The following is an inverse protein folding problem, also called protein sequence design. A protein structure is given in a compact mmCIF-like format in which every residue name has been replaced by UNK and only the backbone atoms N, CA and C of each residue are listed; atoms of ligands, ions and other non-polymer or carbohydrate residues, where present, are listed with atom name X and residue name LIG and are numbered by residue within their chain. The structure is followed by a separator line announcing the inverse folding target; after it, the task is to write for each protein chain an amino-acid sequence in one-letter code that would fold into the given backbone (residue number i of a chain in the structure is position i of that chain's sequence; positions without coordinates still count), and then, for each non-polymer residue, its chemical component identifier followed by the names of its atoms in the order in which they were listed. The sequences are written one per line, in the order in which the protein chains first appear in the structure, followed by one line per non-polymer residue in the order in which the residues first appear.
data_IF_396289964199
#
_entry.id   IF_396289964199
#
_cell.length_a   1.000
_cell.length_b   1.000
_cell.length_c   1.000
_cell.angle_alpha   90.00
_cell.angle_beta   90.00
_cell.angle_gamma   90.00
#
_symmetry.space_group_name_H-M   'P 1'
#
loop_
_entity.id
_entity.type
_entity.pdbx_description
1 polymer ?
#
# COMPACT_ATOMS: atom_id res chain seq x y z
N UNK A 1 -3.88 5.25 -33.69
CA UNK A 1 -3.76 5.04 -32.20
C UNK A 1 -3.95 6.19 -31.55
N UNK A 2 -4.41 6.66 -30.92
CA UNK A 2 -4.69 8.30 -29.96
C UNK A 2 -4.11 7.83 -28.72
N UNK A 3 -3.52 8.83 -27.96
CA UNK A 3 -2.59 9.10 -27.16
C UNK A 3 -2.77 9.68 -26.25
N UNK A 4 -3.72 9.40 -24.72
CA UNK A 4 -4.33 10.58 -23.97
C UNK A 4 -3.16 10.76 -22.67
N UNK A 5 -2.71 12.68 -23.03
CA UNK A 5 -1.30 12.43 -22.20
C UNK A 5 -2.06 13.52 -21.03
N UNK A 6 -3.40 13.68 -21.23
CA UNK A 6 -3.51 14.47 -19.81
C UNK A 6 -5.31 14.53 -18.93
N UNK A 7 -4.76 14.45 -17.35
CA UNK A 7 -6.42 14.39 -16.59
C UNK A 7 -7.26 15.38 -17.07
N UNK A 8 -8.55 15.35 -16.81
CA UNK A 8 -9.72 15.93 -16.92
C UNK A 8 -9.89 16.25 -15.36
N UNK A 9 -10.09 17.16 -14.55
CA UNK A 9 -11.42 17.19 -13.38
C UNK A 9 -12.24 17.02 -14.04
N UNK A 10 -13.17 16.25 -13.18
CA UNK A 10 -14.46 15.85 -13.28
C UNK A 10 -15.19 17.31 -12.91
N UNK A 11 -15.17 17.93 -12.04
CA UNK A 11 -16.07 18.91 -11.29
C UNK A 11 -15.44 20.70 -12.31
N UNK A 12 -14.50 20.73 -13.16
CA UNK A 12 -14.28 21.42 -13.98
C UNK A 12 -14.44 21.31 -15.57
N UNK A 13 -14.94 20.35 -16.48
CA UNK A 13 -15.16 20.13 -16.86
C UNK A 13 -16.21 21.11 -17.91
N UNK A 14 -16.38 21.67 -19.08
CA UNK A 14 -16.90 22.62 -20.24
C UNK A 14 -18.27 21.81 -20.68
N UNK A 15 -19.17 22.56 -20.55
CA UNK A 15 -20.88 21.74 -21.58
C UNK A 15 -20.10 21.19 -22.85
N UNK A 16 -18.87 21.37 -23.52
CA UNK A 16 -19.10 20.73 -24.06
C UNK A 16 -18.17 19.39 -24.53
N UNK A 17 -17.53 19.06 -23.42
CA UNK A 17 -16.76 18.24 -22.69
C UNK A 17 -17.71 17.73 -22.26
N UNK A 18 -18.46 17.95 -20.78
CA UNK A 18 -19.63 17.00 -20.47
C UNK A 18 -20.44 16.42 -21.52
N UNK A 19 -21.10 17.12 -22.88
CA UNK A 19 -21.62 16.59 -23.93
C UNK A 19 -21.14 15.30 -24.67
N UNK A 20 -19.90 15.50 -24.53
CA UNK A 20 -19.25 14.33 -25.12
C UNK A 20 -18.74 13.33 -24.01
N UNK A 21 -18.56 13.55 -22.87
CA UNK A 21 -18.58 12.39 -21.82
C UNK A 21 -20.32 11.69 -21.66
N UNK A 22 -21.10 12.53 -21.80
CA UNK A 22 -22.82 11.59 -21.63
C UNK A 22 -23.02 11.03 -22.87
N UNK A 23 -22.67 11.35 -23.71
CA UNK A 23 -22.78 10.65 -25.18
C UNK A 23 -21.70 9.28 -25.13
N UNK A 24 -20.47 9.81 -24.39
CA UNK A 24 -20.09 8.39 -24.54
C UNK A 24 -20.83 7.16 -23.26
N UNK A 25 -21.21 7.54 -22.43
CA UNK A 25 -21.60 7.15 -21.35
C UNK A 25 -23.19 6.08 -21.98
N UNK A 26 -23.96 7.15 -23.13
CA UNK A 26 -25.18 6.26 -24.10
C UNK A 26 -24.67 5.29 -24.62
N UNK A 27 -23.65 5.28 -25.02
CA UNK A 27 -22.86 4.37 -26.05
C UNK A 27 -21.99 3.15 -25.03
N UNK A 28 -21.82 3.29 -23.88
CA UNK A 28 -20.97 2.18 -22.85
C UNK A 28 -19.58 2.53 -23.49
N UNK A 29 -19.39 3.36 -24.21
CA UNK A 29 -17.17 3.64 -24.55
C UNK A 29 -16.60 4.27 -23.70
N UNK A 30 -16.44 3.25 -22.99
CA UNK A 30 -15.41 3.36 -21.67
C UNK A 30 -14.28 2.65 -21.30
N UNK A 31 -12.84 3.07 -21.24
CA UNK A 31 -11.77 2.44 -20.65
C UNK A 31 -11.80 1.52 -19.18
N UNK A 32 -12.37 0.18 -19.21
CA UNK A 32 -12.43 -0.76 -18.02
C UNK A 32 -10.81 -0.86 -18.04
N UNK A 33 -10.28 -0.46 -16.62
CA UNK A 33 -8.67 -0.89 -16.12
C UNK A 33 -8.98 -1.35 -14.73
N UNK A 34 -7.86 -2.17 -14.73
CA UNK A 34 -8.02 -2.87 -13.32
C UNK A 34 -7.01 -1.80 -12.09
N UNK A 35 -6.30 -1.95 -11.02
CA UNK A 35 -6.02 -1.28 -10.16
C UNK A 35 -4.55 -1.19 -10.64
N UNK A 36 -4.25 -2.28 -10.90
CA UNK A 36 -2.28 -2.30 -11.68
C UNK A 36 -2.43 -1.27 -12.33
N UNK A 37 -2.97 -1.59 -13.56
CA UNK A 37 -2.98 -0.32 -14.87
C UNK A 37 -3.30 0.59 -14.57
N UNK A 38 -4.15 1.46 -13.62
CA UNK A 38 -4.28 2.21 -12.66
C UNK A 38 -3.37 3.12 -12.26
N UNK A 39 -2.60 2.42 -11.62
CA UNK A 39 -0.85 2.57 -11.58
C UNK A 39 -0.14 3.32 -11.54
N UNK A 40 -0.27 2.63 -13.12
CA UNK A 40 0.82 3.14 -13.98
C UNK A 40 0.74 4.46 -14.94
N UNK A 41 1.65 5.20 -14.71
CA UNK A 41 1.39 6.41 -15.94
C UNK A 41 1.63 6.33 -17.51
N UNK A 42 2.20 5.52 -17.81
CA UNK A 42 2.24 4.45 -19.15
C UNK A 42 1.97 3.24 -19.73
N UNK A 43 0.47 3.11 -20.16
CA UNK A 43 0.27 2.01 -20.61
C UNK A 43 -0.46 1.91 -21.82
N UNK A 44 -0.82 0.71 -22.86
CA UNK A 44 -1.64 0.55 -23.71
C UNK A 44 -2.94 -0.23 -23.44
N UNK A 45 -4.06 0.07 -24.17
CA UNK A 45 -4.98 -0.30 -23.70
C UNK A 45 -6.01 -0.50 -24.55
N UNK A 46 -7.25 -1.63 -24.42
CA UNK A 46 -8.14 -1.30 -25.80
C UNK A 46 -9.17 -1.32 -24.81
N UNK A 47 -10.05 -0.52 -25.98
CA UNK A 47 -11.51 -0.02 -25.67
C UNK A 47 -12.38 -1.36 -25.70
N UNK A 48 -13.76 -1.09 -25.64
CA UNK A 48 -14.87 -2.30 -25.89
C UNK A 48 -14.97 -2.19 -27.00
N UNK A 49 -14.73 -1.76 -28.11
CA UNK A 49 -14.90 -1.52 -29.25
C UNK A 49 -13.88 -2.18 -29.93
N UNK A 50 -12.73 -2.34 -29.46
CA UNK A 50 -11.19 -3.44 -29.90
C UNK A 50 -10.70 -1.95 -30.47
N UNK A 51 -10.48 -0.86 -29.77
CA UNK A 51 -9.76 0.34 -30.53
C UNK A 51 -8.82 0.39 -29.37
N UNK A 52 -7.34 0.48 -29.87
CA UNK A 52 -6.23 0.64 -29.19
C UNK A 52 -5.62 1.76 -28.81
N UNK A 53 -5.29 2.28 -27.82
CA UNK A 53 -5.28 3.54 -27.55
C UNK A 53 -3.85 3.77 -26.19
N UNK A 54 -3.39 4.62 -26.34
CA UNK A 54 -2.06 5.05 -25.29
C UNK A 54 -2.17 5.74 -24.56
N UNK A 55 -1.99 6.02 -23.42
CA UNK A 55 -1.96 6.56 -22.20
C UNK A 55 -0.25 7.34 -21.94
N UNK A 56 -0.06 8.18 -21.84
CA UNK A 56 1.35 9.19 -21.25
C UNK A 56 0.72 10.69 -20.53
N UNK A 57 0.37 9.17 -18.71
CA UNK A 57 0.21 10.80 -18.00
C UNK A 57 1.84 10.86 -16.93
N UNK A 58 2.31 12.24 -16.96
CA UNK A 58 2.46 12.67 -15.64
C UNK A 58 2.70 11.50 -14.98
N UNK A 59 3.70 11.25 -13.91
CA UNK A 59 3.67 10.53 -13.34
C UNK A 59 3.15 10.94 -11.73
N UNK A 60 1.82 10.72 -11.43
CA UNK A 60 1.09 11.40 -10.95
C UNK A 60 0.15 10.03 -9.83
N UNK A 61 -0.78 10.76 -9.14
CA UNK A 61 -1.35 9.47 -8.09
C UNK A 61 -2.11 8.27 -9.30
N UNK A 62 -2.62 7.19 -8.50
CA UNK A 62 -3.75 6.69 -8.86
C UNK A 62 -4.66 7.15 -9.89
N UNK A 63 -4.82 6.78 -11.09
CA UNK A 63 -6.11 7.04 -12.18
C UNK A 63 -7.24 6.19 -11.13
N UNK A 64 -8.01 7.31 -10.55
CA UNK A 64 -9.76 7.24 -10.19
C UNK A 64 -10.78 6.44 -10.81
N UNK A 65 -11.33 5.62 -10.23
CA UNK A 65 -12.89 5.49 -11.10
C UNK A 65 -13.33 6.87 -11.56
N UNK A 66 -13.81 6.71 -13.16
CA UNK A 66 -15.02 7.82 -13.46
C UNK A 66 -14.06 9.13 -13.46
N UNK A 67 -12.46 8.90 -13.62
CA UNK A 67 -11.28 9.78 -14.18
C UNK A 67 -11.79 10.14 -15.69
N UNK A 68 -11.48 11.12 -16.26
CA UNK A 68 -11.78 11.42 -18.01
C UNK A 68 -10.21 12.04 -18.51
N UNK A 69 -9.73 11.26 -19.20
CA UNK A 69 -8.52 11.42 -19.72
C UNK A 69 -9.06 12.13 -21.13
N UNK A 70 -7.95 12.89 -21.62
CA UNK A 70 -8.05 13.87 -23.23
C UNK A 70 -6.58 13.27 -23.67
N UNK A 71 -6.80 13.78 -25.37
CA UNK A 71 -5.58 13.77 -26.27
C UNK A 71 -5.79 15.31 -26.41
N UNK A 72 -4.50 15.31 -27.29
CA UNK A 72 -4.11 16.82 -28.14
C UNK A 72 -5.43 17.15 -28.88
N UNK A 73 -6.13 16.43 -29.82
CA UNK A 73 -6.95 16.91 -30.32
C UNK A 73 -8.59 16.98 -29.21
N UNK A 74 -8.48 16.83 -28.32
CA UNK A 74 -9.76 16.93 -27.30
C UNK A 74 -10.60 15.94 -27.61
N UNK A 75 -10.51 14.80 -27.79
CA UNK A 75 -10.81 13.42 -27.57
C UNK A 75 -10.69 12.84 -26.43
N UNK A 76 -12.11 12.67 -25.52
CA UNK A 76 -11.92 12.33 -24.44
C UNK A 76 -12.49 10.89 -23.81
N UNK A 77 -11.78 10.15 -22.85
CA UNK A 77 -12.28 8.88 -22.19
C UNK A 77 -12.26 8.79 -20.97
N UNK A 78 -13.61 8.27 -20.97
CA UNK A 78 -14.15 7.98 -19.05
C UNK A 78 -13.46 6.75 -18.94
N UNK A 79 -12.77 6.63 -17.74
CA UNK A 79 -11.97 5.61 -16.93
C UNK A 79 -13.18 4.86 -16.21
N UNK A 80 -13.52 3.49 -15.81
CA UNK A 80 -14.32 2.60 -14.72
C UNK A 80 -13.01 1.78 -14.45
N UNK A 81 -13.24 1.36 -13.58
CA UNK A 81 -12.54 0.59 -12.58
C UNK A 81 -13.37 -1.34 -13.19
N UNK A 82 -12.26 -1.68 -13.89
CA UNK A 82 -12.83 -3.19 -14.36
C UNK A 82 -12.38 -3.67 -12.88
N UNK A 83 -13.62 -5.01 -12.89
CA UNK A 83 -13.96 -5.82 -11.66
C UNK A 83 -12.45 -6.59 -11.94
N UNK A 84 -11.80 -7.19 -11.02
CA UNK A 84 -10.58 -7.71 -10.66
C UNK A 84 -10.72 -9.11 -9.68
N UNK A 85 -10.30 -9.90 -9.32
CA UNK A 85 -10.34 -10.74 -8.32
C UNK A 85 -10.04 -10.01 -7.02
N UNK A 86 -10.45 -10.10 -5.73
CA UNK A 86 -10.75 -9.94 -4.52
C UNK A 86 -10.85 -10.77 -3.63
N UNK A 87 -10.60 -11.09 -2.74
CA UNK A 87 -11.03 -11.07 -1.51
C UNK A 87 -11.73 -10.33 -0.73
N UNK A 88 -12.79 -10.42 -0.69
CA UNK A 88 -13.92 -9.83 0.64
C UNK A 88 -13.50 -10.40 1.84
N UNK A 89 -13.79 -9.35 2.97
CA UNK A 89 -13.28 -10.28 4.60
C UNK A 89 -14.61 -9.60 5.39
N UNK A 90 -15.45 -9.69 6.01
CA UNK A 90 -16.95 -9.51 6.78
C UNK A 90 -16.12 -10.25 8.00
N UNK A 91 -17.21 -9.56 8.98
CA UNK A 91 -17.45 -10.19 10.48
C UNK A 91 -18.49 -9.62 10.90
N UNK A 92 -19.03 -10.44 11.99
CA UNK A 92 -19.81 -10.65 13.05
C UNK A 92 -20.49 -8.60 13.45
N UNK A 93 -19.06 -7.90 14.22
CA UNK A 93 -19.53 -6.95 14.13
C UNK A 93 -18.15 -5.82 13.54
N UNK A 94 -18.73 -4.65 13.58
CA UNK A 94 -17.46 -3.35 12.92
C UNK A 94 -16.14 -3.48 13.98
N UNK A 95 -16.25 -4.09 15.54
CA UNK A 95 -15.08 -4.05 15.90
C UNK A 95 -13.99 -4.74 15.46
N UNK A 96 -14.42 -6.14 15.09
CA UNK A 96 -13.56 -7.51 14.85
C UNK A 96 -13.04 -6.88 13.03
N UNK A 97 -13.94 -6.96 12.42
CA UNK A 97 -13.56 -5.82 11.40
C UNK A 97 -12.60 -4.89 11.19
N UNK A 98 -12.62 -4.21 12.09
CA UNK A 98 -11.21 -2.97 12.59
C UNK A 98 -10.31 -3.93 12.58
N UNK A 99 -10.19 -4.75 13.51
CA UNK A 99 -8.94 -5.50 13.70
C UNK A 99 -8.04 -6.35 12.47
N UNK A 100 -9.10 -6.55 11.77
CA UNK A 100 -8.78 -7.16 10.38
C UNK A 100 -8.03 -5.99 9.49
N UNK A 101 -8.79 -4.73 9.67
CA UNK A 101 -8.10 -4.14 9.27
C UNK A 101 -6.71 -3.02 9.69
N UNK A 102 -6.89 -2.94 10.76
CA UNK A 102 -5.50 -2.94 11.46
C UNK A 102 -4.40 -3.65 10.88
N UNK A 103 -4.52 -5.49 11.11
CA UNK A 103 -3.47 -6.21 11.03
C UNK A 103 -2.76 -6.53 9.18
N UNK A 104 -3.99 -5.84 8.37
CA UNK A 104 -3.60 -5.91 7.26
C UNK A 104 -3.05 -4.32 6.45
N UNK A 105 -3.63 -3.52 7.48
CA UNK A 105 -2.84 -2.38 7.39
C UNK A 105 -1.00 -1.92 7.81
N UNK A 106 -1.11 -2.39 9.29
CA UNK A 106 0.26 -3.04 9.49
C UNK A 106 1.41 -3.69 8.59
N UNK A 107 0.53 -4.37 7.73
CA UNK A 107 1.71 -5.32 6.98
C UNK A 107 1.20 -4.61 5.28
N UNK A 108 1.30 -3.06 5.55
CA UNK A 108 0.99 -2.52 4.23
C UNK A 108 0.47 -3.13 2.90
N UNK A 109 -1.05 -3.95 3.05
CA UNK A 109 -2.00 -4.19 1.87
C UNK A 109 -2.57 -3.17 1.34
N UNK A 110 -2.67 -3.21 0.04
CA UNK A 110 -3.71 -2.10 -0.28
C UNK A 110 -4.82 -2.51 0.04
N UNK A 111 -5.50 -1.68 0.72
CA UNK A 111 -6.82 -2.11 1.12
C UNK A 111 -8.33 -1.41 0.86
N UNK A 112 -9.24 -1.23 0.28
CA UNK A 112 -10.25 -0.88 0.24
C UNK A 112 -11.22 -1.47 0.88
N UNK A 113 -11.53 -0.06 1.95
CA UNK A 113 -12.78 -0.25 2.54
C UNK A 113 -14.40 0.06 2.27
N UNK A 114 -15.40 -0.80 2.77
CA UNK A 114 -16.77 -0.43 3.29
C UNK A 114 -17.09 -0.45 4.79
N UNK A 115 -18.35 0.33 5.07
CA UNK A 115 -18.96 0.18 6.18
C UNK A 115 -18.93 -1.45 6.70
N UNK A 116 -19.05 -2.25 5.94
CA UNK A 116 -19.44 -3.86 6.88
C UNK A 116 -18.14 -5.14 5.79
N UNK A 117 -17.27 -4.32 5.15
CA UNK A 117 -16.19 -5.55 4.80
C UNK A 117 -14.64 -4.63 4.07
N UNK A 118 -13.95 -5.59 4.25
CA UNK A 118 -12.69 -4.50 3.33
C UNK A 118 -12.35 -6.41 2.55
N UNK A 119 -11.56 -5.45 1.48
CA UNK A 119 -11.24 -5.95 -0.03
C UNK A 119 -9.68 -5.76 0.04
N UNK A 120 -9.25 -6.55 -0.77
CA UNK A 120 -7.56 -6.78 -1.17
C UNK A 120 -7.94 -7.79 -1.46
N UNK A 121 -6.15 -7.94 -2.72
CA UNK A 121 -6.17 -9.02 -3.47
C UNK A 121 -5.51 -10.06 -3.10
N UNK A 122 -6.11 -11.31 -4.19
CA UNK A 122 -5.61 -13.09 -3.89
C UNK A 122 -4.42 -13.19 -2.86
N UNK A 123 -4.47 -13.21 -1.53
CA UNK A 123 -3.43 -13.81 -1.08
C UNK A 123 -3.40 -14.51 0.41
N UNK A 124 -3.61 -15.96 0.04
CA UNK A 124 -3.88 -17.23 0.77
C UNK A 124 -3.37 -16.73 2.50
N UNK A 125 -1.91 -16.33 2.73
CA UNK A 125 -1.38 -16.12 4.12
C UNK A 125 -2.45 -15.30 4.62
N UNK A 126 -2.64 -14.13 3.91
CA UNK A 126 -3.51 -13.07 4.60
C UNK A 126 -4.85 -13.56 5.05
N UNK A 127 -5.65 -14.59 4.35
CA UNK A 127 -6.38 -15.26 4.54
C UNK A 127 -6.98 -16.32 5.17
N UNK A 128 -5.56 -16.86 5.45
CA UNK A 128 -5.62 -18.38 6.55
C UNK A 128 -5.22 -16.84 8.07
N UNK A 129 -4.50 -16.22 7.99
CA UNK A 129 -4.14 -14.96 9.40
C UNK A 129 -5.82 -14.78 9.69
N UNK A 130 -6.62 -13.96 8.64
CA UNK A 130 -7.87 -13.59 8.66
C UNK A 130 -8.58 -14.07 9.73
N UNK A 131 -8.94 -15.55 9.35
CA UNK A 131 -9.99 -16.53 9.48
C UNK A 131 -8.91 -16.93 10.88
N UNK A 132 -7.98 -17.04 10.93
CA UNK A 132 -6.98 -17.34 12.56
C UNK A 132 -8.28 -16.18 13.67
N UNK A 133 -8.09 -15.06 12.89
CA UNK A 133 -8.62 -14.23 13.82
C UNK A 133 -10.23 -14.10 14.14
N UNK A 134 -11.49 -14.70 13.46
CA UNK A 134 -12.08 -15.02 13.77
C UNK A 134 -12.99 -14.25 12.20
N UNK A 135 -12.46 -13.99 11.42
CA UNK A 135 -13.31 -12.77 10.26
C UNK A 135 -13.62 -14.08 8.86
N UNK A 136 -14.38 -13.95 8.23
CA UNK A 136 -15.20 -14.79 7.00
C UNK A 136 -14.10 -13.99 5.86
N UNK A 137 -13.42 -14.93 4.82
CA UNK A 137 -13.20 -14.67 3.83
C UNK A 137 -13.74 -14.93 2.66
N UNK A 138 -14.34 -14.29 1.77
CA UNK A 138 -14.65 -14.77 0.48
C UNK A 138 -14.26 -14.27 -0.98
N UNK A 139 -13.90 -15.16 -1.98
CA UNK A 139 -13.28 -14.55 -3.26
C UNK A 139 -14.74 -14.15 -3.65
N UNK A 140 -14.34 -12.41 -4.54
CA UNK A 140 -15.07 -11.69 -4.98
C UNK A 140 -14.81 -11.33 -6.78
N UNK A 141 -15.30 -10.72 -7.23
CA UNK A 141 -15.35 -10.04 -8.42
C UNK A 141 -16.19 -8.64 -8.18
N UNK A 142 -14.90 -7.62 -8.43
CA UNK A 142 -15.32 -6.31 -7.96
C UNK A 142 -14.36 -5.46 -8.14
N UNK A 143 -14.73 -4.36 -8.50
CA UNK A 143 -13.78 -2.61 -8.92
C UNK A 143 -13.02 -2.54 -7.03
N UNK A 144 -11.95 -2.28 -7.82
CA UNK A 144 -11.01 -2.60 -6.37
C UNK A 144 -10.39 -0.73 -6.35
N UNK A 145 -10.67 0.04 -5.27
CA UNK A 145 -10.58 1.55 -4.87
C UNK A 145 -9.58 1.08 -4.03
N UNK A 146 -8.45 0.73 -3.51
CA UNK A 146 -8.31 0.76 -2.01
C UNK A 146 -7.68 2.64 -1.25
N UNK A 147 -7.28 2.47 -0.40
CA UNK A 147 -7.09 3.64 -0.29
C UNK A 147 -6.04 4.24 -0.04
N UNK A 148 -5.79 5.49 -0.58
CA UNK A 148 -4.61 6.22 -0.33
C UNK A 148 -3.56 6.49 0.37
N UNK A 149 -2.63 5.51 1.26
CA UNK A 149 -2.13 5.94 2.43
C UNK A 149 -1.72 7.28 2.74
N UNK A 150 -1.62 8.02 3.50
CA UNK A 150 -1.63 9.53 4.03
C UNK A 150 -0.85 10.27 4.12
N UNK A 151 0.14 9.30 3.92
CA UNK A 151 1.51 9.92 3.25
C UNK A 151 2.29 9.80 2.29
N UNK A 152 1.72 9.84 1.00
CA UNK A 152 2.18 9.84 -0.34
C UNK A 152 3.23 11.06 -0.74
N UNK A 153 3.79 11.96 0.12
CA UNK A 153 4.14 12.97 -0.05
C UNK A 153 5.42 13.79 0.57
N UNK A 154 5.79 12.81 1.46
CA UNK A 154 7.64 12.64 2.12
C UNK A 154 8.27 11.40 2.28
N UNK A 155 8.49 10.63 1.12
CA UNK A 155 9.22 9.17 1.29
C UNK A 155 9.68 9.59 -0.41
N UNK A 156 9.96 10.37 -0.65
CA UNK A 156 10.92 10.99 -1.95
C UNK A 156 12.45 10.94 -1.26
N UNK A 157 13.16 9.91 -1.50
CA UNK A 157 14.50 9.58 -1.14
C UNK A 157 15.10 9.53 -0.15
N UNK A 158 15.89 8.31 0.40
CA UNK A 158 16.16 7.89 1.49
C UNK A 158 17.34 6.60 0.79
N UNK A 159 18.27 6.53 -0.29
CA UNK A 159 19.32 6.15 -0.68
C UNK A 159 19.93 5.66 0.53
N UNK A 160 19.76 4.41 1.05
CA UNK A 160 21.14 3.54 1.72
C UNK A 160 22.83 4.11 0.85
N UNK A 161 23.10 4.77 1.38
CA UNK A 161 24.53 5.11 1.27
C UNK A 161 25.41 5.30 2.62
N UNK A 162 25.93 4.40 3.16
CA UNK A 162 27.22 4.06 4.34
C UNK A 162 28.28 4.35 3.34
N UNK A 163 28.41 5.48 3.51
CA UNK A 163 30.16 5.98 2.93
C UNK A 163 30.78 6.69 4.32
N UNK A 164 31.47 5.62 4.73
CA UNK A 164 32.06 6.09 5.48
C UNK A 164 33.85 6.43 5.27
N UNK A 165 34.08 7.45 5.33
CA UNK A 165 34.95 8.31 4.31
C UNK A 165 35.69 8.97 5.49
N UNK A 166 36.79 8.69 6.72
CA UNK A 166 37.61 9.56 7.63
C UNK A 166 38.42 10.77 6.83
N UNK A 167 38.14 12.09 7.38
CA UNK A 167 39.11 12.51 7.62
C UNK A 167 39.09 14.03 8.54
N UNK A 168 39.23 13.82 9.84
CA UNK A 168 39.57 15.47 10.72
C UNK A 168 40.46 15.37 11.70
N UNK A 169 41.94 15.41 10.92
CA UNK A 169 42.84 15.70 11.91
C UNK A 169 42.85 17.11 12.61
N UNK A 170 42.35 16.80 14.12
CA UNK A 170 42.74 18.14 14.83
C UNK A 170 43.55 17.32 16.30
N UNK A 171 45.42 17.79 16.05
CA UNK A 171 46.05 17.97 17.21
C UNK A 171 45.69 19.09 17.76
N UNK A 172 45.78 18.51 19.25
CA UNK A 172 45.28 19.02 20.34
C UNK A 172 47.22 18.79 21.24
N UNK A 173 47.77 19.16 21.34
CA UNK A 173 49.22 18.68 22.32
C UNK A 173 48.29 19.39 23.81
N UNK A 174 48.34 18.38 25.32
CA UNK A 174 48.44 18.65 26.35
C UNK A 174 49.59 17.73 26.98
N UNK A 175 50.51 18.07 27.57
CA UNK A 175 51.76 17.41 28.16
C UNK A 175 50.83 17.38 29.77
N UNK A 176 50.82 16.34 30.49
CA UNK A 176 50.45 15.61 31.55
C UNK A 176 50.30 14.23 31.52
N UNK A 177 51.33 14.27 32.70
CA UNK A 177 52.21 12.56 32.81
C UNK A 177 51.35 12.75 34.68
N UNK A 178 50.51 11.69 34.53
CA UNK A 178 50.14 11.31 35.57
C UNK A 178 49.74 9.81 35.67
N UNK A 179 50.50 8.64 36.16
CA UNK A 179 50.18 7.69 36.73
C UNK A 179 49.13 7.60 38.11
N UNK A 180 47.82 6.66 37.71
CA UNK A 180 47.31 5.76 39.32
C UNK A 180 46.75 4.09 38.41
N UNK A 181 47.62 3.83 39.23
CA UNK A 181 47.37 2.06 39.27
C UNK A 181 46.52 2.12 40.23
N UNK A 182 45.16 1.26 40.18
CA UNK A 182 44.79 0.53 40.87
C UNK A 182 43.30 -0.76 40.49
N UNK A 183 43.87 -1.76 40.82
CA UNK A 183 43.27 -2.73 40.75
C UNK A 183 42.16 -2.80 41.89
N UNK A 184 40.84 -3.19 41.62
CA UNK A 184 39.43 -3.66 42.25
C UNK A 184 38.80 -3.97 41.96
N UNK A 185 38.92 -5.44 42.23
CA UNK A 185 37.79 -6.47 41.48
C UNK A 185 36.25 -6.79 42.47
N UNK A 186 35.49 -6.46 41.97
CA UNK A 186 34.55 -7.60 42.83
C UNK A 186 33.19 -7.65 41.94
N UNK A 187 33.51 -9.14 42.11
CA UNK A 187 32.82 -9.77 41.84
C UNK A 187 31.87 -9.80 42.94
N UNK A 188 30.52 -10.47 42.95
CA UNK A 188 29.41 -10.69 43.67
C UNK A 188 28.34 -12.35 43.43
N UNK A 189 28.55 -12.97 42.99
CA UNK A 189 27.82 -14.46 43.08
C UNK A 189 27.14 -14.31 44.35
N UNK A 190 26.29 -15.01 44.33
CA UNK A 190 26.10 -15.67 45.70
C UNK A 190 24.43 -16.77 45.37
N UNK A 191 24.75 -17.66 45.28
CA UNK A 191 23.58 -19.28 45.30
C UNK A 191 23.41 -19.19 46.51
N UNK A 192 22.61 -19.98 47.54
CA UNK A 192 21.36 -21.00 47.11
C UNK A 192 20.15 -21.06 47.98
N UNK A 193 19.22 -21.88 47.61
CA UNK A 193 19.10 -22.98 48.01
C UNK A 193 17.78 -24.14 47.48
N UNK A 194 17.99 -25.36 47.73
CA UNK A 194 16.69 -26.12 47.05
C UNK A 194 15.86 -26.12 47.87
N UNK A 195 14.85 -26.56 46.97
CA UNK A 195 13.94 -27.99 47.75
C UNK A 195 12.90 -28.50 46.74
N UNK A 196 13.19 -29.37 45.89
CA UNK A 196 12.94 -30.48 45.16
C UNK A 196 12.39 -31.35 45.63
N UNK A 197 11.33 -32.19 45.96
CA UNK A 197 10.50 -33.63 46.44
C UNK A 197 9.48 -33.81 44.85
N UNK A 198 10.27 -34.91 44.28
CA UNK A 198 9.22 -35.77 43.39
C UNK A 198 8.56 -36.62 44.16
N UNK A 199 7.85 -37.27 43.51
CA UNK A 199 6.57 -38.77 44.25
C UNK A 199 7.43 -39.86 43.87
N UNK A 200 7.27 -41.02 45.06
CA UNK A 200 6.80 -42.37 44.70
C UNK A 200 5.86 -43.11 45.75
N UNK A 201 4.89 -44.13 45.05
CA UNK A 201 4.07 -44.85 45.39
C UNK A 201 5.27 -46.06 46.65
N UNK A 202 3.69 -47.43 46.85
CA UNK A 202 3.98 -48.34 47.29
C UNK A 202 3.82 -48.84 49.22
N UNK A 203 2.85 -49.29 50.10
CA UNK A 203 2.33 -50.21 49.98
C UNK A 203 0.68 -49.82 50.74
#
# INVERSE_FOLDING_TARGET
MNIYTQRLDLSTLSAEQQAIIDRQKQAENFLYLDFDTRQRSRFKAETQHQDTIGVDLPRTETIKNGSVLADHQGNLIQIIAAKQALIEVTADNGFDLMKGAYHLGNRHVPLMLTPNALYFEPDHVLEAMLNQLGLHTQAVQAPFEPETGAYKGEHGGHSHSHSHNRDHSHSHEHSGNHQHNHSDAHSHSHSHSRSRNHEHTHD
#
